data_IF_622993771955
#
_entry.id   IF_622993771955
#
_cell.length_a   1.000
_cell.length_b   1.000
_cell.length_c   1.000
_cell.angle_alpha   90.00
_cell.angle_beta   90.00
_cell.angle_gamma   90.00
#
_symmetry.space_group_name_H-M   'P 1'
#
loop_
_entity.id
_entity.type
_entity.pdbx_description
1 polymer ?
#
# COMPACT_ATOMS: atom_id res chain seq x y z
N UNK A 1 -10.65 -20.21 -13.31
CA UNK A 1 -11.41 -19.28 -11.77
C UNK A 1 -12.21 -18.60 -12.77
N UNK A 2 -11.88 -17.67 -13.82
CA UNK A 2 -12.40 -16.28 -14.55
C UNK A 2 -13.85 -17.23 -15.01
N UNK A 3 -14.08 -18.82 -15.30
CA UNK A 3 -15.25 -18.85 -16.00
C UNK A 3 -16.54 -19.58 -15.12
N UNK A 4 -15.63 -20.03 -13.61
CA UNK A 4 -16.83 -19.80 -12.29
C UNK A 4 -17.39 -18.67 -12.00
N UNK A 5 -16.37 -17.57 -12.06
CA UNK A 5 -16.73 -16.62 -11.14
C UNK A 5 -18.09 -15.83 -12.62
N UNK A 6 -17.82 -16.06 -13.45
CA UNK A 6 -18.74 -15.81 -15.04
C UNK A 6 -20.45 -16.46 -14.67
N UNK A 7 -20.09 -17.53 -14.30
CA UNK A 7 -21.49 -18.87 -13.92
C UNK A 7 -21.89 -17.86 -12.70
N UNK A 8 -21.35 -18.02 -11.80
CA UNK A 8 -21.69 -17.31 -10.44
C UNK A 8 -22.64 -16.44 -10.57
N UNK A 9 -21.50 -15.67 -11.22
CA UNK A 9 -22.41 -13.97 -11.77
C UNK A 9 -23.89 -14.05 -12.95
N UNK A 10 -24.02 -15.18 -13.54
CA UNK A 10 -24.87 -15.49 -14.33
C UNK A 10 -26.00 -15.91 -13.16
N UNK A 11 -25.71 -16.77 -13.07
CA UNK A 11 -26.86 -17.52 -12.04
C UNK A 11 -27.50 -16.69 -11.14
N UNK A 12 -26.58 -16.05 -10.21
CA UNK A 12 -27.08 -14.99 -9.05
C UNK A 12 -27.95 -13.85 -9.69
N UNK A 13 -27.35 -13.21 -11.11
CA UNK A 13 -28.49 -12.55 -11.76
C UNK A 13 -29.44 -13.07 -12.20
N UNK A 14 -29.39 -14.15 -12.88
CA UNK A 14 -31.08 -15.40 -12.99
C UNK A 14 -31.34 -15.87 -11.97
N UNK A 15 -31.40 -15.74 -10.88
CA UNK A 15 -32.47 -16.10 -9.68
C UNK A 15 -32.62 -15.06 -8.18
N UNK A 16 -31.61 -14.16 -8.47
CA UNK A 16 -32.09 -13.10 -7.67
C UNK A 16 -32.07 -11.92 -8.10
N UNK A 17 -31.63 -11.65 -9.41
CA UNK A 17 -31.71 -10.03 -10.33
C UNK A 17 -33.22 -9.58 -9.77
N UNK A 18 -34.32 -10.15 -9.50
CA UNK A 18 -35.81 -9.46 -9.74
C UNK A 18 -36.08 -8.77 -8.42
N UNK A 19 -34.56 -8.86 -7.72
CA UNK A 19 -35.19 -8.42 -6.29
C UNK A 19 -34.17 -7.23 -5.55
N UNK A 20 -33.46 -6.39 -6.57
CA UNK A 20 -32.44 -5.92 -6.19
C UNK A 20 -30.89 -5.98 -5.02
N UNK A 21 -30.81 -7.71 -4.85
CA UNK A 21 -30.49 -8.00 -4.09
C UNK A 21 -29.01 -8.39 -4.77
N UNK A 22 -27.98 -7.97 -4.46
CA UNK A 22 -26.64 -7.80 -4.92
C UNK A 22 -25.85 -8.16 -4.13
N UNK A 23 -24.95 -9.41 -4.09
CA UNK A 23 -24.30 -10.05 -2.97
C UNK A 23 -22.87 -9.44 -2.53
N UNK A 24 -22.99 -9.40 -1.23
CA UNK A 24 -21.37 -9.07 -1.28
C UNK A 24 -20.15 -9.83 -1.44
N UNK A 25 -19.22 -9.12 -1.60
CA UNK A 25 -17.84 -10.15 -1.96
C UNK A 25 -17.78 -11.50 -1.04
N UNK A 26 -18.15 -10.65 0.04
CA UNK A 26 -18.03 -11.90 1.61
C UNK A 26 -18.66 -13.07 1.40
N UNK A 27 -20.11 -12.93 1.15
CA UNK A 27 -21.33 -13.58 0.94
C UNK A 27 -20.88 -14.62 -0.23
N UNK A 28 -20.00 -14.35 -1.16
CA UNK A 28 -19.94 -14.72 -2.72
C UNK A 28 -18.90 -15.83 -2.68
N UNK A 29 -17.50 -15.05 -1.65
CA UNK A 29 -16.53 -16.42 -0.78
C UNK A 29 -17.06 -17.28 -0.39
N UNK A 30 -18.06 -17.20 0.52
CA UNK A 30 -18.88 -17.89 1.38
C UNK A 30 -19.84 -19.28 0.66
N UNK A 31 -20.38 -18.87 -0.68
CA UNK A 31 -20.77 -19.34 -1.21
C UNK A 31 -20.10 -20.24 -2.37
N UNK A 32 -18.87 -19.82 -2.90
CA UNK A 32 -17.76 -20.63 -3.37
C UNK A 32 -16.59 -21.59 -2.40
N UNK A 33 -16.97 -21.90 -1.32
CA UNK A 33 -16.49 -22.18 -0.31
C UNK A 33 -14.65 -21.56 -0.09
N UNK A 34 -15.06 -20.64 -0.30
CA UNK A 34 -13.09 -20.14 -0.05
C UNK A 34 -13.28 -19.09 0.89
N UNK A 35 -13.00 -19.35 1.98
CA UNK A 35 -12.69 -18.47 3.15
C UNK A 35 -12.05 -17.17 2.88
N UNK A 36 -12.41 -15.60 2.70
CA UNK A 36 -11.53 -14.83 2.46
C UNK A 36 -10.58 -14.67 3.13
N UNK A 37 -9.33 -14.48 2.68
CA UNK A 37 -7.71 -14.66 3.43
C UNK A 37 -8.60 -13.76 4.39
N UNK A 38 -8.64 -14.07 5.74
CA UNK A 38 -8.54 -12.79 6.82
C UNK A 38 -7.16 -12.37 6.39
N UNK A 39 -6.81 -11.25 6.58
CA UNK A 39 -6.03 -10.43 6.77
C UNK A 39 -5.95 -11.02 8.45
N UNK A 40 -5.12 -11.91 8.93
CA UNK A 40 -4.84 -11.97 10.40
C UNK A 40 -3.99 -10.35 10.65
N UNK A 41 -4.94 -9.48 11.82
CA UNK A 41 -4.89 -8.39 12.07
C UNK A 41 -3.77 -8.93 13.24
N UNK A 42 -2.01 -8.54 12.69
CA UNK A 42 -1.38 -9.12 13.49
C UNK A 42 -1.16 -8.43 14.65
N UNK A 43 -1.17 -9.71 15.64
CA UNK A 43 -0.78 -9.05 17.42
C UNK A 43 0.35 -8.59 16.81
N UNK A 44 0.06 -7.42 18.13
CA UNK A 44 1.17 -6.64 18.15
C UNK A 44 2.79 -6.96 18.67
N UNK A 45 3.91 -6.94 17.34
CA UNK A 45 5.23 -7.70 17.94
C UNK A 45 5.77 -7.34 19.45
N UNK A 46 6.34 -9.14 19.67
CA UNK A 46 7.04 -8.73 20.65
C UNK A 46 8.25 -7.50 21.21
N UNK A 47 8.34 -7.05 21.92
CA UNK A 47 9.20 -6.03 22.39
C UNK A 47 10.74 -6.23 21.69
N UNK A 48 10.96 -6.03 21.15
CA UNK A 48 12.72 -6.12 20.39
C UNK A 48 12.72 -7.14 19.18
N UNK A 49 11.55 -7.23 18.68
CA UNK A 49 11.15 -7.88 17.26
C UNK A 49 11.44 -7.13 16.27
N UNK A 50 11.73 -7.41 15.14
CA UNK A 50 11.25 -6.73 14.24
C UNK A 50 11.18 -7.23 12.69
N UNK A 51 9.58 -7.00 12.25
CA UNK A 51 8.45 -7.72 11.66
C UNK A 51 9.36 -6.74 10.13
N UNK A 52 10.00 -7.60 8.47
CA UNK A 52 9.64 -6.96 7.29
C UNK A 52 8.90 -7.48 6.66
N UNK A 53 8.26 -6.75 5.67
CA UNK A 53 6.60 -7.49 4.75
C UNK A 53 7.29 -7.06 3.74
N UNK A 54 7.14 -7.87 2.53
CA UNK A 54 7.67 -7.43 1.10
C UNK A 54 5.80 -7.90 0.70
N UNK A 55 5.22 -6.34 0.17
CA UNK A 55 4.11 -6.06 -0.18
C UNK A 55 4.04 -6.43 -1.65
N UNK A 56 2.99 -7.38 -1.49
CA UNK A 56 2.72 -7.42 -3.72
C UNK A 56 2.14 -6.45 -4.20
N UNK A 57 2.55 -5.91 -4.54
CA UNK A 57 2.48 -4.71 -5.56
C UNK A 57 2.29 -4.79 -7.09
N UNK A 58 2.41 -6.19 -7.58
CA UNK A 58 3.09 -6.68 -8.72
C UNK A 58 4.22 -6.26 -9.06
N UNK A 59 4.51 -5.47 -10.46
CA UNK A 59 5.82 -5.16 -11.00
C UNK A 59 5.93 -4.16 -10.28
N UNK A 60 7.51 -4.13 -8.99
CA UNK A 60 7.80 -3.17 -8.67
C UNK A 60 8.25 -3.22 -7.14
N UNK A 61 8.50 -2.60 -5.89
CA UNK A 61 8.71 -2.73 -4.98
C UNK A 61 7.66 -1.98 -4.07
N UNK A 62 7.81 -2.37 -2.80
CA UNK A 62 7.12 -2.29 -1.62
C UNK A 62 7.76 -3.13 -0.27
N UNK A 63 8.18 -2.23 0.43
CA UNK A 63 8.66 -3.11 1.56
C UNK A 63 8.64 -2.22 3.11
N UNK A 64 7.83 -2.88 4.07
CA UNK A 64 7.04 -2.32 5.23
C UNK A 64 8.31 -2.93 6.11
N UNK A 65 8.41 -2.12 6.62
CA UNK A 65 8.79 -2.66 8.31
C UNK A 65 8.82 -1.85 9.58
N UNK A 66 8.67 -3.40 10.76
CA UNK A 66 7.76 -2.52 11.69
C UNK A 66 8.81 -3.29 13.01
N UNK A 67 8.52 -2.38 13.74
CA UNK A 67 9.33 -2.45 14.99
C UNK A 67 8.90 -1.56 16.18
N UNK A 68 8.88 -2.30 17.19
CA UNK A 68 8.42 -1.72 18.37
C UNK A 68 7.20 0.06 18.72
N UNK A 69 6.47 -0.62 16.95
CA UNK A 69 5.02 0.59 17.13
C UNK A 69 5.89 1.29 16.17
N UNK A 70 6.95 1.48 15.51
CA UNK A 70 7.56 2.19 14.57
C UNK A 70 7.11 1.50 13.44
N UNK A 71 7.01 2.44 12.12
CA UNK A 71 6.97 1.64 10.83
C UNK A 71 7.54 2.90 9.59
N UNK A 72 8.49 1.75 8.83
CA UNK A 72 9.30 2.20 7.70
C UNK A 72 8.40 1.83 6.15
N UNK A 73 8.40 2.66 5.73
CA UNK A 73 8.09 1.93 4.12
C UNK A 73 8.84 2.33 3.23
N UNK A 74 9.52 1.40 2.57
CA UNK A 74 10.68 1.63 1.44
C UNK A 74 9.80 1.48 0.18
N UNK A 75 9.94 1.92 -0.63
CA UNK A 75 9.24 2.44 -1.82
C UNK A 75 7.50 2.30 -1.89
N UNK A 76 6.58 2.12 -3.01
CA UNK A 76 5.68 2.20 -2.81
C UNK A 76 4.62 1.51 -4.07
N UNK A 77 5.42 0.75 -4.65
CA UNK A 77 5.02 0.32 -6.18
C UNK A 77 4.07 0.90 -7.33
N UNK A 78 3.93 0.77 -8.21
CA UNK A 78 3.33 1.08 -9.48
C UNK A 78 1.70 1.85 -8.99
N UNK A 79 1.58 2.68 -9.65
CA UNK A 79 0.03 3.75 -9.45
C UNK A 79 -1.08 2.60 -9.30
N UNK A 80 -1.14 1.59 -10.08
CA UNK A 80 -2.19 1.13 -10.22
C UNK A 80 -2.33 -0.11 -8.98
N UNK A 81 -0.98 -0.22 -8.44
CA UNK A 81 -1.09 -0.78 -7.16
C UNK A 81 -1.58 -0.57 -5.63
N UNK A 82 -2.04 0.89 -5.83
CA UNK A 82 -2.06 1.81 -4.43
C UNK A 82 -3.12 2.04 -3.87
N UNK A 83 -4.21 1.13 -4.00
CA UNK A 83 -5.38 0.91 -3.30
C UNK A 83 -5.23 -0.49 -2.67
N UNK A 84 -4.84 -1.57 -3.10
CA UNK A 84 -4.23 -2.55 -2.58
C UNK A 84 -3.29 -2.30 -1.26
N UNK A 85 -1.88 -1.18 -1.76
CA UNK A 85 -0.89 -0.88 -0.53
C UNK A 85 -1.76 -0.35 0.59
N UNK A 86 -2.63 0.52 0.01
CA UNK A 86 -3.37 1.23 1.60
C UNK A 86 -4.74 0.35 2.08
N UNK A 87 -4.53 -0.94 1.92
CA UNK A 87 -5.35 -1.75 2.24
C UNK A 87 -4.65 -2.27 3.14
N UNK A 88 -3.02 -3.01 2.20
CA UNK A 88 -2.44 -3.92 2.99
C UNK A 88 -1.92 -3.44 4.16
N UNK A 89 -1.55 -2.00 4.06
CA UNK A 89 -0.75 -1.68 5.41
C UNK A 89 -2.08 -1.06 6.33
N UNK A 90 -2.72 -0.97 6.15
CA UNK A 90 -3.99 -0.87 7.44
C UNK A 90 -4.37 -1.95 7.88
N UNK A 91 -4.13 -3.27 7.04
CA UNK A 91 -4.01 -4.80 7.49
C UNK A 91 -2.64 -4.78 8.57
N UNK A 92 -1.76 -4.42 8.64
CA UNK A 92 -0.19 -4.57 8.84
C UNK A 92 -0.81 -3.13 10.63
N UNK A 93 -1.62 -2.56 10.38
CA UNK A 93 -2.17 -1.95 11.46
C UNK A 93 -1.47 -0.66 11.91
N UNK A 94 -0.83 -0.12 10.49
CA UNK A 94 -0.25 0.87 10.14
C UNK A 94 -1.26 1.56 9.82
N UNK A 95 -1.03 3.45 11.33
CA UNK A 95 -2.02 4.47 11.08
C UNK A 95 -0.74 6.03 10.78
N UNK A 96 0.25 5.19 11.35
CA UNK A 96 1.81 6.48 10.86
C UNK A 96 2.98 5.68 10.15
N UNK A 97 3.84 6.36 9.40
CA UNK A 97 4.80 5.89 8.95
C UNK A 97 6.06 7.37 9.47
N UNK A 98 6.63 6.02 10.04
CA UNK A 98 8.50 7.01 10.90
C UNK A 98 9.09 7.42 9.58
N UNK A 99 9.09 6.34 9.00
CA UNK A 99 9.34 6.79 7.39
C UNK A 99 8.64 6.25 6.05
N UNK A 100 8.63 7.61 5.33
CA UNK A 100 8.62 6.74 3.98
C UNK A 100 9.98 7.15 3.12
N UNK A 101 10.51 5.93 2.40
CA UNK A 101 11.19 6.16 1.97
C UNK A 101 11.53 5.37 -0.42
N UNK A 102 11.82 6.82 -0.74
CA UNK A 102 12.28 6.74 -1.87
C UNK A 102 13.20 6.25 -2.42
N UNK A 103 13.91 5.02 -2.89
CA UNK A 103 14.82 4.44 -3.47
C UNK A 103 15.43 5.12 -4.62
N UNK A 104 14.84 5.44 -5.85
CA UNK A 104 14.67 6.33 -6.98
C UNK A 104 13.42 6.79 -7.40
N UNK A 105 13.70 7.19 -8.51
CA UNK A 105 12.26 8.11 -8.76
C UNK A 105 11.51 7.57 -10.09
N UNK A 106 12.01 5.93 -10.24
CA UNK A 106 11.29 5.43 -10.94
C UNK A 106 9.48 5.02 -10.91
N UNK A 107 8.58 5.21 -11.85
CA UNK A 107 7.27 5.01 -11.67
C UNK A 107 6.51 3.76 -10.70
N UNK A 108 7.48 2.20 -10.93
CA UNK A 108 7.31 1.39 -10.57
C UNK A 108 7.60 1.15 -8.92
N UNK A 109 7.80 2.48 -8.31
CA UNK A 109 8.53 2.53 -7.19
C UNK A 109 8.09 3.70 -6.08
N UNK A 110 7.74 4.64 -7.29
CA UNK A 110 6.68 5.80 -6.54
C UNK A 110 5.06 6.18 -6.75
N UNK A 111 4.84 5.04 -7.84
CA UNK A 111 3.64 5.04 -8.20
C UNK A 111 2.70 5.58 -7.12
N UNK A 112 2.66 4.37 -5.72
CA UNK A 112 1.78 4.57 -5.14
C UNK A 112 2.12 5.82 -3.62
N UNK A 113 3.49 6.11 -3.22
CA UNK A 113 3.68 7.00 -2.81
C UNK A 113 2.55 8.19 -2.53
N UNK A 114 1.89 8.94 -3.62
CA UNK A 114 0.94 9.88 -3.05
C UNK A 114 -0.16 9.26 -2.23
N UNK A 115 -0.52 8.15 -2.44
CA UNK A 115 -1.64 7.09 -1.71
C UNK A 115 -1.42 7.18 -0.34
N UNK A 116 0.07 6.73 -0.23
CA UNK A 116 0.55 6.90 1.40
C UNK A 116 0.43 7.90 1.74
N UNK A 117 1.10 9.06 1.21
CA UNK A 117 1.18 10.36 1.40
C UNK A 117 -0.48 10.94 2.17
N UNK A 118 -1.28 9.80 1.08
CA UNK A 118 -2.72 11.10 1.65
C UNK A 118 -3.38 10.29 2.56
N UNK A 119 -3.19 9.19 3.06
CA UNK A 119 -4.07 8.19 3.97
C UNK A 119 -3.21 8.03 5.15
N UNK A 120 -1.90 8.18 4.98
CA UNK A 120 -1.51 7.63 6.55
C UNK A 120 -0.38 9.27 7.11
N UNK A 121 -0.55 9.33 8.17
CA UNK A 121 0.15 10.17 9.11
C UNK A 121 2.04 9.60 8.87
N UNK A 122 2.23 10.38 8.09
CA UNK A 122 4.02 10.74 7.72
C UNK A 122 4.86 11.55 8.03
N UNK A 123 5.77 10.91 9.16
CA UNK A 123 6.71 11.62 9.61
C UNK A 123 7.67 12.65 8.71
N UNK A 124 8.36 11.95 7.89
CA UNK A 124 9.18 11.85 7.15
C UNK A 124 9.23 11.26 5.55
N UNK A 125 9.29 11.98 4.34
CA UNK A 125 10.12 11.33 3.68
C UNK A 125 11.37 11.70 2.88
N UNK A 126 11.61 10.34 3.00
CA UNK A 126 13.36 10.21 2.20
C UNK A 126 13.38 10.19 1.11
N UNK A 127 14.31 10.90 -0.02
CA UNK A 127 14.78 10.49 -0.94
C UNK A 127 15.86 10.18 -1.48
N UNK A 128 15.88 9.83 -2.67
CA UNK A 128 17.50 10.07 -3.24
C UNK A 128 18.25 11.65 -3.13
N UNK A 129 19.38 12.10 -3.47
CA UNK A 129 19.30 13.36 -3.83
C UNK A 129 19.32 13.57 -5.16
N UNK A 130 17.77 14.47 -5.88
CA UNK A 130 17.61 14.92 -7.01
C UNK A 130 18.17 16.13 -7.31
N UNK A 131 18.63 16.83 -6.74
CA UNK A 131 19.41 18.36 -7.32
C UNK A 131 19.73 18.16 -9.03
N UNK A 132 20.47 17.03 -9.60
CA UNK A 132 21.20 16.78 -10.76
C UNK A 132 19.83 16.40 -11.38
N UNK A 133 18.87 15.87 -10.86
CA UNK A 133 17.61 14.84 -11.67
C UNK A 133 16.23 16.01 -12.45
N UNK A 134 15.95 15.38 -13.58
CA UNK A 134 14.64 16.24 -14.57
C UNK A 134 13.64 15.16 -13.58
N UNK A 135 13.31 15.97 -12.46
CA UNK A 135 11.87 15.25 -11.83
C UNK A 135 10.58 15.50 -12.63
N UNK A 136 10.46 14.49 -12.93
CA UNK A 136 8.67 14.72 -13.84
C UNK A 136 7.77 13.90 -12.97
N UNK A 137 6.74 13.93 -13.94
CA UNK A 137 5.68 12.82 -13.95
C UNK A 137 5.07 12.33 -12.10
N UNK A 138 5.11 11.28 -12.04
CA UNK A 138 4.88 10.52 -10.77
C UNK A 138 5.89 10.90 -9.37
N UNK A 139 6.67 11.71 -9.45
CA UNK A 139 7.86 11.77 -8.35
C UNK A 139 7.81 13.02 -8.24
N UNK A 140 7.20 13.88 -8.83
CA UNK A 140 7.11 15.67 -9.00
C UNK A 140 6.07 15.96 -8.14
N UNK A 141 4.51 14.75 -8.35
CA UNK A 141 3.28 14.73 -7.66
C UNK A 141 3.43 14.03 -6.49
N UNK A 142 4.40 13.18 -6.06
CA UNK A 142 4.98 12.68 -4.65
C UNK A 142 5.58 13.96 -4.12
N UNK A 143 6.47 14.59 -4.47
CA UNK A 143 6.65 15.88 -4.09
C UNK A 143 5.85 16.89 -3.15
N UNK A 144 5.28 17.04 -4.20
CA UNK A 144 3.86 18.22 -4.07
C UNK A 144 3.49 17.27 -2.63
N UNK A 145 2.42 16.56 -3.09
CA UNK A 145 1.71 15.93 -1.85
C UNK A 145 2.48 15.93 -0.42
N UNK A 146 3.89 15.76 -0.57
CA UNK A 146 4.42 15.56 0.55
C UNK A 146 4.34 17.04 1.28
N UNK A 147 4.84 18.21 0.13
CA UNK A 147 4.64 19.81 0.49
C UNK A 147 3.18 20.26 1.03
N UNK A 148 2.09 19.11 0.13
CA UNK A 148 0.33 20.01 0.65
C UNK A 148 0.28 19.32 2.08
N UNK A 149 0.57 18.04 2.20
CA UNK A 149 0.51 17.05 3.44
C UNK A 149 1.36 17.93 4.71
N UNK A 150 2.32 18.99 4.16
CA UNK A 150 3.40 19.12 5.53
C UNK A 150 4.15 18.26 5.61
N UNK A 151 4.18 17.35 5.42
CA UNK A 151 5.24 16.10 5.45
C UNK A 151 6.81 16.73 4.83
N UNK A 152 7.98 16.71 5.95
CA UNK A 152 8.96 16.89 5.70
C UNK A 152 10.02 16.01 4.24
N UNK A 153 10.62 16.38 3.54
CA UNK A 153 11.46 16.07 2.60
C UNK A 153 12.30 15.63 2.97
N UNK A 154 13.30 15.15 2.91
CA UNK A 154 15.05 15.10 3.32
C UNK A 154 15.67 13.75 2.20
N UNK A 155 16.85 14.66 1.94
CA UNK A 155 17.83 13.98 1.07
C UNK A 155 18.54 12.27 1.93
N UNK A 156 18.79 11.55 1.48
CA UNK A 156 19.58 10.49 2.07
C UNK A 156 20.77 10.72 1.68
N UNK A 157 21.58 10.28 2.57
CA UNK A 157 23.33 10.53 2.18
C UNK A 157 23.76 9.55 2.94
N UNK A 158 24.73 8.61 2.04
CA UNK A 158 25.65 7.15 2.81
C UNK A 158 26.10 7.83 3.89
N UNK A 159 26.11 7.08 5.14
CA UNK A 159 26.21 7.44 6.23
C UNK A 159 25.73 8.00 7.41
N UNK A 160 24.49 8.62 6.51
CA UNK A 160 23.88 9.04 7.81
C UNK A 160 22.61 8.05 8.26
N UNK A 161 22.20 8.23 10.17
CA UNK A 161 21.08 7.40 10.60
C UNK A 161 20.01 8.29 10.79
N UNK A 162 18.88 7.62 10.11
CA UNK A 162 17.17 8.43 10.42
C UNK A 162 16.96 7.64 11.52
#
# INVERSE_FOLDING_TARGET
>A
MAAVLIAVALYVVENYGGNGFVPSWDQIYQWVGLEPSQSETTAPLPEGETEVVFLDVGQGDAVLILQNGAACLIDAGPKDARQNLVQDLRSYGVSQLDLLVMTHPHADHVGGMQAVLQNFDVQTLLTPDLSDTDVAGQTQRTLQTAQECGVPVEPAYTGTQY
#
